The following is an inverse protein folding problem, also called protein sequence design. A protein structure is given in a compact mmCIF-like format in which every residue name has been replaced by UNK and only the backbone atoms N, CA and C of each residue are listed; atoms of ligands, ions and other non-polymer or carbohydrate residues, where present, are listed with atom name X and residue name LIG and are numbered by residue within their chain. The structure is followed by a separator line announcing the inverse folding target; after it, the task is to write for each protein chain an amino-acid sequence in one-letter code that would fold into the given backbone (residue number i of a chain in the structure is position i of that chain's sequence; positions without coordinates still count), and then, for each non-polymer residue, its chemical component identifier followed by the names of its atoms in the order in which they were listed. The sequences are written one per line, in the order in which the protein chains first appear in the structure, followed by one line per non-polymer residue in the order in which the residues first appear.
data_IF_169349482239
#
_entry.id   IF_169349482239
#
_cell.length_a   1.000
_cell.length_b   1.000
_cell.length_c   1.000
_cell.angle_alpha   90.00
_cell.angle_beta   90.00
_cell.angle_gamma   90.00
#
_symmetry.space_group_name_H-M   'P 1'
#
loop_
_entity.id
_entity.type
_entity.pdbx_description
1 polymer ?
#
# COMPACT_ATOMS: atom_id res chain seq x y z
N UNK A 1 -6.65 11.27 10.01
CA UNK A 1 -5.92 11.81 8.42
C UNK A 1 -6.31 10.23 7.36
N UNK A 2 -6.94 10.63 6.47
CA UNK A 2 -6.95 9.80 5.65
C UNK A 2 -5.43 10.16 4.54
N UNK A 3 -4.93 8.83 4.26
CA UNK A 3 -3.16 9.54 3.78
C UNK A 3 -2.95 9.36 2.11
N UNK A 4 -3.97 8.21 1.76
CA UNK A 4 -4.47 7.83 0.31
C UNK A 4 -6.10 7.51 -0.06
N UNK A 5 -6.36 7.79 -0.74
CA UNK A 5 -7.78 7.15 -1.30
C UNK A 5 -8.11 6.51 -2.90
N UNK A 6 -8.52 5.04 -3.21
CA UNK A 6 -8.31 5.12 -4.10
C UNK A 6 -9.67 4.12 -4.32
N UNK A 7 -10.17 4.06 -5.68
CA UNK A 7 -11.47 3.59 -5.79
C UNK A 7 -10.80 2.37 -7.36
N UNK A 8 -12.33 1.81 -7.89
CA UNK A 8 -11.78 1.21 -9.12
C UNK A 8 -11.60 1.84 -10.16
N UNK A 9 -11.63 3.60 -10.64
CA UNK A 9 -11.53 4.05 -11.42
C UNK A 9 -9.61 4.56 -11.37
N UNK A 10 -9.49 4.17 -10.41
CA UNK A 10 -7.53 4.03 -10.28
C UNK A 10 -6.71 2.52 -10.63
N UNK A 11 -8.01 2.17 -11.30
CA UNK A 11 -7.52 0.88 -11.53
C UNK A 11 -6.61 -0.24 -10.23
N UNK A 12 -7.15 0.37 -9.38
CA UNK A 12 -6.47 -0.55 -8.14
C UNK A 12 -7.60 -1.74 -7.16
N UNK A 13 -6.79 -2.83 -6.96
CA UNK A 13 -7.46 -3.76 -6.37
C UNK A 13 -7.37 -3.74 -4.68
N UNK A 14 -8.52 -4.68 -4.21
CA UNK A 14 -7.88 -4.61 -2.93
C UNK A 14 -6.55 -4.87 -2.88
N UNK A 15 -6.39 -4.25 -1.15
CA UNK A 15 -4.66 -4.25 -0.53
C UNK A 15 -5.21 -5.61 0.02
N UNK A 16 -4.29 -6.44 -0.03
CA UNK A 16 -4.26 -7.86 0.81
C UNK A 16 -3.09 -7.84 1.91
N UNK A 17 -1.98 -7.48 1.76
CA UNK A 17 -0.58 -7.49 2.43
C UNK A 17 -0.74 -6.67 2.95
N UNK A 18 -0.27 -6.47 4.38
CA UNK A 18 0.47 -5.54 5.36
C UNK A 18 1.79 -6.16 6.22
N UNK A 19 2.61 -5.17 5.67
CA UNK A 19 3.90 -5.70 6.80
C UNK A 19 4.15 -3.83 7.35
N UNK A 20 4.61 -4.59 8.62
CA UNK A 20 5.20 -3.18 9.61
C UNK A 20 6.89 -3.62 10.10
N UNK A 21 7.80 -2.38 9.83
CA UNK A 21 9.19 -2.55 10.46
C UNK A 21 9.25 -0.98 10.71
N UNK A 22 10.74 -1.33 11.59
CA UNK A 22 11.60 0.14 12.14
C UNK A 22 12.68 -0.27 11.42
N UNK A 23 12.68 1.07 10.65
CA UNK A 23 13.50 1.45 9.93
C UNK A 23 14.87 1.77 10.70
N UNK A 24 16.22 1.89 10.00
CA UNK A 24 17.71 2.40 11.09
C UNK A 24 17.54 3.34 11.78
N UNK A 25 16.20 4.75 11.32
CA UNK A 25 16.10 5.87 11.91
C UNK A 25 15.16 5.74 12.79
N UNK A 26 14.48 4.74 13.21
CA UNK A 26 13.16 4.25 14.11
C UNK A 26 12.38 4.57 13.81
N UNK A 27 12.20 5.45 12.82
CA UNK A 27 10.43 5.34 12.04
C UNK A 27 9.76 4.19 11.86
N UNK A 28 8.68 4.25 12.28
CA UNK A 28 7.87 3.02 11.92
C UNK A 28 7.04 3.04 10.46
N UNK A 29 7.55 2.00 9.78
CA UNK A 29 7.15 1.65 8.28
C UNK A 29 6.18 0.88 8.04
N UNK A 30 5.10 1.37 7.17
CA UNK A 30 4.37 0.44 6.56
C UNK A 30 4.03 0.24 5.61
N UNK A 31 4.35 -0.46 4.93
CA UNK A 31 4.25 -1.74 3.78
C UNK A 31 2.72 -2.51 3.34
N UNK A 32 2.42 -2.03 2.15
CA UNK A 32 0.87 -2.25 2.02
C UNK A 32 0.81 -2.88 0.28
N UNK A 33 0.63 -4.00 0.09
CA UNK A 33 0.42 -4.55 -1.52
C UNK A 33 -0.86 -5.08 -1.60
N UNK A 34 -0.92 -4.51 -3.05
CA UNK A 34 -2.17 -5.03 -3.86
C UNK A 34 -2.22 -6.63 -4.04
N UNK A 35 -3.63 -7.15 -4.53
CA UNK A 35 -4.03 -8.63 -4.99
C UNK A 35 -3.02 -8.32 -6.60
N UNK A 36 -2.91 -9.47 -6.73
CA UNK A 36 -2.45 -9.68 -8.44
C UNK A 36 -4.19 -10.64 -8.91
N UNK A 37 -5.19 -9.71 -9.26
CA UNK A 37 -6.41 -10.84 -9.59
C UNK A 37 -5.86 -11.08 -11.57
N UNK A 38 -4.56 -11.11 -11.68
CA UNK A 38 -4.54 -11.15 -13.27
C UNK A 38 -5.38 -10.53 -14.44
N UNK A 39 -5.68 -9.43 -13.92
CA UNK A 39 -6.47 -8.40 -14.75
C UNK A 39 -5.66 -7.68 -15.54
N UNK A 40 -5.40 -7.84 -17.26
CA UNK A 40 -4.68 -7.02 -17.74
C UNK A 40 -4.74 -5.19 -17.83
N UNK A 41 -6.04 -4.51 -17.19
CA UNK A 41 -6.25 -3.44 -16.68
C UNK A 41 -6.33 -3.00 -15.39
N UNK A 42 -5.78 -3.83 -14.43
CA UNK A 42 -5.64 -3.47 -13.20
C UNK A 42 -3.97 -3.39 -12.69
N UNK A 43 -3.75 -2.39 -12.02
CA UNK A 43 -2.61 -1.99 -12.01
C UNK A 43 -2.13 -3.01 -10.12
N UNK A 44 -0.94 -3.33 -10.07
CA UNK A 44 -0.46 -4.43 -8.75
C UNK A 44 0.60 -2.80 -8.31
N UNK A 45 0.34 -2.65 -7.07
CA UNK A 45 0.72 -1.84 -6.24
C UNK A 45 1.50 -2.40 -5.43
N UNK A 46 2.97 -1.93 -4.53
CA UNK A 46 3.46 -1.80 -3.08
C UNK A 46 3.48 0.13 -2.86
N UNK A 47 3.15 -0.22 -1.71
CA UNK A 47 3.20 1.09 -1.20
C UNK A 47 3.88 1.30 -0.10
N UNK A 48 4.85 2.25 0.33
CA UNK A 48 5.33 2.16 1.97
C UNK A 48 5.53 3.57 2.69
N UNK A 49 4.96 3.98 4.12
CA UNK A 49 4.38 4.87 4.28
C UNK A 49 5.55 5.10 5.81
N UNK A 50 6.24 6.00 5.63
CA UNK A 50 6.67 6.18 7.08
C UNK A 50 6.08 7.33 8.08
N UNK A 51 5.87 6.16 9.06
CA UNK A 51 4.96 7.19 10.30
C UNK A 51 5.92 8.30 11.18
N UNK A 52 5.71 8.87 10.84
CA UNK A 52 6.03 10.54 11.84
C UNK A 52 5.26 11.03 12.62
N UNK A 53 5.19 10.67 13.86
CA UNK A 53 4.36 10.91 14.74
C UNK A 53 3.54 12.37 14.50
#
# INVERSE_FOLDING_TARGET
PIILSADMSSQIDNMEGIAVHRNGEGETIVTIVSDNNFSFLQRTLILQFAYRG
#
